data_IF_870382428523
#
_entry.id   IF_870382428523
#
_cell.length_a   1.000
_cell.length_b   1.000
_cell.length_c   1.000
_cell.angle_alpha   90.00
_cell.angle_beta   90.00
_cell.angle_gamma   90.00
#
_symmetry.space_group_name_H-M   'P 1'
#
loop_
_entity.id
_entity.type
_entity.pdbx_description
1 polymer ?
#
# COMPACT_ATOMS: atom_id res chain seq x y z
N UNK A 1 25.95 -16.14 -12.66
CA UNK A 1 25.62 -14.34 -12.25
C UNK A 1 24.69 -13.93 -11.31
N UNK A 2 24.05 -14.43 -10.69
CA UNK A 2 23.25 -14.38 -9.29
C UNK A 2 24.12 -14.28 -8.28
N UNK A 3 24.89 -15.19 -8.14
CA UNK A 3 25.90 -15.54 -6.96
C UNK A 3 26.61 -14.35 -6.71
N UNK A 4 27.09 -13.77 -7.74
CA UNK A 4 27.96 -12.81 -7.86
C UNK A 4 27.30 -11.50 -7.17
N UNK A 5 26.29 -11.23 -7.41
CA UNK A 5 25.42 -10.04 -7.40
C UNK A 5 25.16 -10.48 -5.55
N UNK A 6 24.77 -11.33 -4.89
CA UNK A 6 24.63 -11.74 -3.57
C UNK A 6 25.58 -11.37 -2.46
N UNK A 7 27.06 -12.04 -3.14
CA UNK A 7 27.99 -11.97 -2.08
C UNK A 7 28.74 -10.34 -2.68
N UNK A 8 28.46 -9.45 -4.13
CA UNK A 8 28.73 -8.02 -4.01
C UNK A 8 27.68 -7.52 -3.00
N UNK A 9 26.25 -7.48 -2.60
CA UNK A 9 25.23 -6.74 -1.57
C UNK A 9 25.59 -7.15 -0.19
N UNK A 10 25.94 -8.46 -0.45
CA UNK A 10 26.35 -9.03 1.74
C UNK A 10 27.77 -7.84 1.88
N UNK A 11 28.80 -7.76 0.82
CA UNK A 11 30.20 -7.40 1.08
C UNK A 11 30.13 -5.91 1.33
N UNK A 12 29.04 -5.10 0.12
CA UNK A 12 28.85 -3.58 0.81
C UNK A 12 27.86 -3.11 1.56
N UNK A 13 27.68 -4.47 2.46
CA UNK A 13 26.53 -4.26 3.79
C UNK A 13 24.71 -3.69 3.30
N UNK A 14 24.73 -3.71 2.27
CA UNK A 14 23.28 -3.67 2.09
C UNK A 14 22.26 -4.85 2.25
N UNK A 15 22.85 -6.07 1.85
CA UNK A 15 22.08 -6.66 3.25
C UNK A 15 22.94 -7.59 4.42
N UNK A 16 22.50 -7.96 5.26
CA UNK A 16 23.23 -8.87 6.31
C UNK A 16 22.41 -10.19 6.14
N UNK A 17 23.45 -11.19 6.05
CA UNK A 17 22.79 -12.60 6.73
C UNK A 17 22.37 -13.12 7.93
N UNK A 18 20.99 -13.68 8.07
CA UNK A 18 20.76 -13.87 9.57
C UNK A 18 21.13 -15.21 9.73
N UNK A 19 20.97 -16.00 9.00
CA UNK A 19 20.57 -17.63 9.17
C UNK A 19 21.01 -17.84 7.93
N UNK A 20 21.46 -19.07 7.53
CA UNK A 20 21.98 -20.01 6.42
C UNK A 20 20.51 -21.23 6.83
N UNK A 21 20.63 -21.39 5.59
CA UNK A 21 18.79 -22.46 5.41
C UNK A 21 19.74 -23.67 4.42
N UNK A 22 18.89 -24.52 4.04
CA UNK A 22 19.40 -25.66 4.07
C UNK A 22 19.59 -25.42 2.05
N UNK A 23 20.13 -26.20 1.48
CA UNK A 23 21.00 -26.00 -0.11
C UNK A 23 21.51 -24.87 -0.06
N UNK A 24 22.20 -24.32 0.72
CA UNK A 24 23.35 -23.20 0.26
C UNK A 24 22.38 -21.92 0.10
N UNK A 25 20.97 -21.96 0.74
CA UNK A 25 20.00 -20.72 0.75
C UNK A 25 20.62 -19.71 2.33
N UNK A 26 20.31 -18.15 2.11
CA UNK A 26 20.58 -17.22 3.11
C UNK A 26 19.00 -17.03 3.34
N UNK A 27 18.75 -16.24 4.53
CA UNK A 27 17.87 -15.47 5.06
C UNK A 27 18.71 -14.24 5.33
N UNK A 28 18.03 -13.41 4.84
CA UNK A 28 18.34 -11.98 4.44
C UNK A 28 18.13 -11.09 5.51
N UNK A 29 18.15 -10.06 5.54
CA UNK A 29 17.96 -8.93 6.10
C UNK A 29 18.74 -7.50 5.91
N UNK A 30 17.45 -6.24 5.84
CA UNK A 30 18.15 -4.89 5.59
C UNK A 30 18.82 -4.70 7.19
N UNK A 31 19.68 -3.94 6.50
CA UNK A 31 20.65 -3.89 7.93
C UNK A 31 20.59 -2.87 9.08
N UNK A 32 19.91 -1.65 8.56
CA UNK A 32 19.07 -0.71 9.20
C UNK A 32 18.20 0.12 8.54
N UNK A 33 17.55 0.99 9.11
CA UNK A 33 16.95 2.21 8.39
C UNK A 33 17.09 3.08 7.39
N UNK A 34 18.69 3.34 7.34
CA UNK A 34 18.87 4.26 6.09
C UNK A 34 18.81 3.22 4.91
N UNK A 35 19.45 2.20 5.14
CA UNK A 35 19.32 1.30 4.03
C UNK A 35 17.74 0.73 3.66
N UNK A 36 17.27 0.72 4.31
CA UNK A 36 15.76 0.36 4.31
C UNK A 36 15.28 1.58 3.26
N UNK A 37 15.34 2.78 3.67
CA UNK A 37 15.20 3.87 3.02
C UNK A 37 16.15 3.99 1.29
N UNK A 38 16.90 3.81 1.19
CA UNK A 38 17.61 3.20 -0.14
C UNK A 38 16.87 2.57 -1.20
N UNK A 39 16.41 1.58 -0.18
CA UNK A 39 15.76 0.21 -0.58
C UNK A 39 14.39 1.08 -1.55
N UNK A 40 13.82 1.59 -0.28
CA UNK A 40 12.53 2.13 -0.48
C UNK A 40 12.60 3.27 -1.63
N UNK A 41 13.63 3.94 -1.53
CA UNK A 41 13.60 4.85 -3.24
C UNK A 41 14.08 4.43 -4.41
N UNK A 42 14.97 3.23 -4.15
CA UNK A 42 15.15 2.79 -5.58
C UNK A 42 14.04 2.00 -5.78
N UNK A 43 13.01 1.18 -5.38
CA UNK A 43 12.12 1.02 -5.58
C UNK A 43 10.97 1.51 -6.27
N UNK A 44 10.75 2.72 -5.16
CA UNK A 44 9.72 3.68 -6.06
C UNK A 44 10.39 4.50 -7.53
N UNK A 45 11.36 4.37 -7.37
CA UNK A 45 12.32 4.94 -8.43
C UNK A 45 11.87 4.26 -10.07
N UNK A 46 12.52 2.91 -9.60
CA UNK A 46 11.93 1.88 -10.58
C UNK A 46 10.86 1.48 -11.08
N UNK A 47 9.71 1.61 -10.16
CA UNK A 47 8.05 1.17 -10.59
C UNK A 47 7.60 2.66 -11.01
N UNK A 48 8.04 3.61 -10.48
CA UNK A 48 7.62 5.05 -10.95
C UNK A 48 7.17 5.16 -12.23
N UNK A 49 8.42 4.66 -13.21
CA UNK A 49 7.85 4.45 -15.09
C UNK A 49 6.77 4.20 -15.08
N UNK A 50 6.58 3.00 -14.63
CA UNK A 50 5.67 1.71 -14.99
C UNK A 50 4.23 1.55 -15.01
N UNK A 51 4.38 2.30 -13.72
CA UNK A 51 3.08 2.43 -13.10
C UNK A 51 2.27 3.60 -13.34
N UNK A 52 3.34 4.87 -13.48
CA UNK A 52 2.60 6.34 -13.42
C UNK A 52 1.46 6.37 -13.64
N UNK A 53 1.25 6.07 -15.26
CA UNK A 53 -0.35 6.13 -16.12
C UNK A 53 -1.29 5.52 -15.34
N UNK A 54 -0.89 4.01 -14.76
CA UNK A 54 -1.65 3.49 -14.77
C UNK A 54 -2.28 4.15 -12.97
N UNK A 55 -1.00 3.93 -12.05
CA UNK A 55 -1.28 4.83 -10.83
C UNK A 55 -1.85 5.96 -11.00
N UNK A 56 -2.23 6.84 -11.61
CA UNK A 56 -2.76 7.87 -11.61
C UNK A 56 -4.76 7.82 -11.99
N UNK A 57 -4.68 7.15 -13.15
CA UNK A 57 -5.72 6.48 -13.54
C UNK A 57 -7.07 5.69 -12.17
N UNK A 58 -5.47 4.99 -11.39
CA UNK A 58 -6.43 4.03 -9.83
C UNK A 58 -6.43 5.61 -9.11
N UNK A 59 -5.89 6.48 -8.80
CA UNK A 59 -6.17 7.32 -8.14
C UNK A 59 -7.55 8.46 -8.44
N UNK A 60 -7.30 8.45 -9.83
CA UNK A 60 -8.28 9.40 -9.84
C UNK A 60 -9.85 8.36 -9.73
N UNK A 61 -9.66 7.42 -10.73
CA UNK A 61 -11.02 6.18 -9.81
C UNK A 61 -11.36 6.45 -8.43
N UNK A 62 -10.15 6.52 -7.56
CA UNK A 62 -10.63 6.91 -6.15
C UNK A 62 -11.61 7.87 -6.24
N UNK A 63 -11.00 9.17 -6.33
CA UNK A 63 -11.28 10.39 -6.57
C UNK A 63 -12.82 10.82 -7.35
N UNK A 64 -13.24 9.65 -8.11
CA UNK A 64 -14.78 9.56 -8.78
C UNK A 64 -15.26 8.89 -8.17
N UNK A 65 -15.17 8.25 -6.86
CA UNK A 65 -15.83 6.93 -6.29
C UNK A 65 -16.41 5.73 -7.11
N UNK A 66 -15.34 5.69 -8.12
CA UNK A 66 -15.48 4.73 -9.22
C UNK A 66 -14.98 2.92 -9.03
N UNK A 67 -15.53 2.63 -7.78
CA UNK A 67 -14.59 1.65 -7.19
C UNK A 67 -14.55 -0.22 -7.99
N UNK A 68 -15.52 0.07 -9.17
CA UNK A 68 -15.38 -0.73 -10.01
C UNK A 68 -14.26 -0.89 -10.95
N UNK A 69 -14.30 0.12 -11.62
CA UNK A 69 -12.83 1.00 -12.28
C UNK A 69 -11.72 0.56 -11.53
N UNK A 70 -11.20 1.18 -10.14
CA UNK A 70 -10.92 0.95 -9.61
C UNK A 70 -10.08 -0.41 -8.81
N UNK A 71 -10.87 -1.16 -8.71
CA UNK A 71 -10.71 -2.54 -8.64
C UNK A 71 -10.12 -3.55 -9.86
N UNK A 72 -10.27 -3.36 -11.71
CA UNK A 72 -10.08 -3.63 -12.23
C UNK A 72 -8.77 -3.15 -12.63
N UNK A 73 -8.55 -1.72 -12.24
CA UNK A 73 -7.27 -1.16 -12.38
C UNK A 73 -6.04 -2.04 -11.65
N UNK A 74 -6.64 -1.62 -10.07
CA UNK A 74 -5.53 -2.45 -9.34
C UNK A 74 -5.50 -4.07 -9.04
N UNK A 75 -6.12 -4.84 -10.25
CA UNK A 75 -6.38 -6.11 -10.37
C UNK A 75 -4.95 -6.62 -11.40
N UNK A 76 -5.59 -5.58 -12.51
CA UNK A 76 -4.54 -5.59 -13.43
C UNK A 76 -2.94 -5.60 -13.09
N UNK A 77 -2.87 -4.46 -12.57
CA UNK A 77 -1.45 -3.96 -11.87
C UNK A 77 -0.87 -5.17 -10.77
N UNK A 78 -1.56 -6.02 -10.18
CA UNK A 78 -1.28 -6.96 -9.50
C UNK A 78 -1.00 -8.22 -10.22
N UNK A 79 -1.31 -8.37 -11.31
CA UNK A 79 -1.14 -9.84 -11.99
C UNK A 79 0.03 -9.07 -12.68
N UNK A 80 0.52 -8.00 -13.01
CA UNK A 80 1.68 -8.00 -14.26
C UNK A 80 3.08 -7.57 -13.11
N UNK A 81 2.41 -7.89 -11.61
CA UNK A 81 3.87 -6.82 -10.82
C UNK A 81 4.35 -7.86 -9.76
N UNK A 82 3.21 -8.74 -9.26
CA UNK A 82 3.47 -9.60 -8.00
C UNK A 82 3.78 -11.36 -8.50
N UNK A 83 4.33 -11.72 -7.72
CA UNK A 83 4.89 -13.02 -7.87
C UNK A 83 4.22 -13.54 -6.80
N UNK A 84 3.69 -14.72 -6.63
CA UNK A 84 2.77 -15.25 -6.00
C UNK A 84 3.51 -15.93 -4.70
N UNK A 85 4.99 -15.57 -4.22
CA UNK A 85 5.84 -16.07 -2.80
C UNK A 85 5.80 -14.73 -2.28
N UNK A 86 5.19 -13.36 -2.70
CA UNK A 86 5.53 -11.97 -1.69
C UNK A 86 4.40 -11.84 -1.62
N UNK A 87 3.39 -12.12 -1.20
CA UNK A 87 2.34 -11.49 -0.68
C UNK A 87 1.91 -11.74 1.11
N UNK A 88 2.79 -10.81 1.70
CA UNK A 88 2.61 -10.56 3.01
C UNK A 88 1.96 -9.21 3.27
N UNK A 89 1.13 -8.81 4.41
CA UNK A 89 0.43 -7.71 4.21
C UNK A 89 1.64 -6.32 4.24
N UNK A 90 2.88 -6.33 4.61
CA UNK A 90 3.75 -5.25 4.38
C UNK A 90 4.24 -4.68 2.77
N UNK A 91 3.82 -5.81 2.31
CA UNK A 91 4.68 -5.50 0.98
C UNK A 91 3.07 -4.87 0.12
N UNK A 92 1.80 -5.31 0.26
CA UNK A 92 1.05 -4.98 -0.70
C UNK A 92 0.44 -3.42 0.52
N UNK A 93 0.85 -2.99 1.56
CA UNK A 93 0.94 -1.76 1.77
C UNK A 93 1.71 -0.48 1.45
N UNK A 94 2.77 -1.42 0.95
CA UNK A 94 4.19 -0.15 0.46
C UNK A 94 4.22 -0.10 -0.84
N UNK A 95 3.14 -1.45 -1.84
CA UNK A 95 3.07 -1.20 -3.01
C UNK A 95 1.75 0.14 -3.04
N UNK A 96 0.89 -0.30 -2.55
CA UNK A 96 -0.01 0.97 -2.30
C UNK A 96 1.04 2.56 -2.19
N UNK A 97 1.08 2.59 -1.13
CA UNK A 97 2.44 3.95 -1.00
C UNK A 97 2.78 4.54 -2.11
N UNK A 98 3.38 3.05 -2.96
CA UNK A 98 3.93 3.50 -4.48
C UNK A 98 3.04 3.59 -5.75
N UNK A 99 2.34 3.42 -5.30
CA UNK A 99 0.65 3.30 -6.35
C UNK A 99 0.36 4.61 -6.40
N UNK A 100 0.14 5.09 -5.22
CA UNK A 100 -0.90 6.35 -4.98
C UNK A 100 0.14 7.45 -4.74
N UNK A 101 1.51 7.20 -4.18
CA UNK A 101 2.49 8.54 -4.77
C UNK A 101 2.26 9.53 -5.72
N UNK A 102 1.87 10.99 -5.31
CA UNK A 102 1.81 11.76 -6.31
C UNK A 102 1.92 13.08 -6.02
N UNK A 103 2.52 14.70 -7.00
CA UNK A 103 2.78 15.34 -6.55
C UNK A 103 1.93 16.07 -5.68
N UNK A 104 0.71 16.43 -6.22
CA UNK A 104 -1.04 16.71 -5.56
C UNK A 104 -0.97 16.49 -4.37
N UNK A 105 -0.23 15.14 -3.80
CA UNK A 105 -0.79 14.71 -2.47
C UNK A 105 0.00 14.90 -1.58
N UNK A 106 0.02 14.71 -0.31
CA UNK A 106 0.69 14.18 0.87
C UNK A 106 0.32 12.89 1.35
N UNK A 107 1.35 12.21 1.06
CA UNK A 107 0.86 10.38 1.74
C UNK A 107 1.31 10.49 2.45
N UNK A 108 0.56 10.31 3.75
CA UNK A 108 0.39 9.78 5.09
C UNK A 108 0.45 7.99 5.30
N UNK A 109 1.47 7.91 5.66
CA UNK A 109 1.63 6.06 6.20
C UNK A 109 1.73 5.91 7.79
N UNK A 110 0.68 4.70 8.43
CA UNK A 110 1.04 4.39 9.45
C UNK A 110 0.65 5.55 10.19
N UNK A 111 -0.06 6.52 10.13
CA UNK A 111 0.12 7.85 11.12
C UNK A 111 -1.49 7.90 12.14
N UNK A 112 -0.91 7.96 13.29
CA UNK A 112 -2.39 8.11 14.47
C UNK A 112 -3.62 9.21 13.90
N UNK A 113 -3.91 9.12 14.15
CA UNK A 113 -5.89 9.51 13.91
C UNK A 113 -6.92 8.97 14.78
N UNK A 114 -7.50 10.02 14.81
CA UNK A 114 -8.52 9.23 15.88
C UNK A 114 -8.41 8.63 17.04
N UNK A 115 -9.12 7.31 16.79
CA UNK A 115 -8.81 6.15 18.36
C UNK A 115 -7.75 5.22 18.16
N UNK A 116 -6.97 5.55 16.55
CA UNK A 116 -6.31 4.60 16.19
C UNK A 116 -4.96 4.86 15.03
N UNK A 117 -4.68 3.77 14.25
CA UNK A 117 -3.65 4.29 13.60
C UNK A 117 -4.22 3.92 12.30
N UNK A 118 -4.48 4.66 10.81
CA UNK A 118 -4.70 4.32 9.91
C UNK A 118 -3.49 3.83 8.80
N UNK A 119 -3.65 2.86 7.81
CA UNK A 119 -2.45 2.48 6.78
C UNK A 119 -1.88 3.45 6.20
N UNK A 120 -2.95 4.00 5.37
CA UNK A 120 -2.96 5.13 3.79
C UNK A 120 -3.85 6.50 4.47
N UNK A 121 -3.17 7.55 4.10
CA UNK A 121 -3.62 8.78 3.69
C UNK A 121 -3.31 9.56 2.66
N UNK A 122 -4.06 10.29 1.39
CA UNK A 122 -3.82 10.92 0.69
C UNK A 122 -4.38 12.60 0.88
N UNK A 123 -3.51 13.21 1.27
CA UNK A 123 -4.21 14.89 2.16
C UNK A 123 -3.47 15.96 1.04
N UNK A 124 -4.51 16.51 0.34
CA UNK A 124 -4.49 17.42 -0.47
C UNK A 124 -3.45 18.24 -0.26
N UNK A 125 -2.47 19.24 -0.96
CA UNK A 125 -1.64 19.81 -0.78
C UNK A 125 -1.84 21.58 -1.04
N UNK A 126 -3.23 21.22 -1.39
CA UNK A 126 -4.05 22.63 -1.85
C UNK A 126 -5.52 22.64 -0.94
N UNK A 127 -5.84 23.44 -0.51
CA UNK A 127 -7.00 23.57 0.67
C UNK A 127 -8.03 23.42 -0.22
N UNK A 128 -9.38 22.77 0.90
CA UNK A 128 -10.78 22.66 -0.04
C UNK A 128 -10.62 21.39 -1.27
N UNK A 129 -9.31 20.55 -1.02
CA UNK A 129 -9.37 19.07 -1.92
C UNK A 129 -10.22 18.45 -1.40
N UNK A 130 -10.46 17.00 -2.07
CA UNK A 130 -11.17 15.59 -1.41
C UNK A 130 -9.65 14.97 -1.27
N UNK A 131 -9.57 14.64 0.07
CA UNK A 131 -8.54 13.34 0.81
C UNK A 131 -8.79 12.48 0.63
N UNK A 132 -8.13 10.93 0.79
CA UNK A 132 -8.80 9.61 1.01
C UNK A 132 -7.84 9.25 1.85
N UNK A 133 -8.87 8.07 2.23
CA UNK A 133 -8.13 7.40 4.13
C UNK A 133 -8.21 6.50 2.97
N UNK A 134 -7.40 5.16 3.28
CA UNK A 134 -7.22 3.32 3.21
C UNK A 134 -7.12 2.99 3.85
N UNK A 135 -7.87 1.64 4.79
CA UNK A 135 -7.62 0.28 5.61
C UNK A 135 -7.02 -0.50 4.27
N UNK A 136 -6.14 -1.46 4.77
CA UNK A 136 -5.68 -2.43 4.02
C UNK A 136 -5.58 -3.50 5.03
N UNK A 137 -6.78 -4.77 4.61
CA UNK A 137 -6.40 -6.03 5.14
C UNK A 137 -5.66 -6.91 4.40
N UNK A 138 -5.33 -8.41 4.23
CA UNK A 138 -4.66 -9.41 4.12
C UNK A 138 -5.28 -10.79 4.24
N UNK A 139 -5.45 -11.57 3.34
CA UNK A 139 -5.73 -12.86 3.84
C UNK A 139 -4.96 -13.54 2.40
N UNK A 140 -5.04 -15.02 3.09
CA UNK A 140 -3.82 -16.00 2.71
C UNK A 140 -5.06 -16.74 1.29
N UNK A 141 -6.30 -16.43 1.23
CA UNK A 141 -7.34 -17.41 0.51
C UNK A 141 -8.34 -16.08 0.07
N UNK A 142 -8.46 -16.45 -1.79
CA UNK A 142 -9.10 -15.26 -2.14
C UNK A 142 -10.95 -14.98 -1.76
N UNK A 143 -11.11 -16.30 -0.86
CA UNK A 143 -12.82 -16.28 -0.56
C UNK A 143 -12.89 -15.47 0.34
N UNK A 144 -11.85 -15.37 1.26
CA UNK A 144 -11.77 -14.06 2.43
C UNK A 144 -12.05 -12.55 2.08
N UNK A 145 -11.58 -12.37 0.70
CA UNK A 145 -11.82 -11.12 0.23
C UNK A 145 -12.59 -10.08 0.42
N UNK A 146 -13.99 -10.77 0.78
CA UNK A 146 -15.19 -9.60 0.81
C UNK A 146 -15.06 -9.38 2.46
N UNK A 147 -14.92 -10.42 3.39
CA UNK A 147 -14.98 -10.43 4.56
C UNK A 147 -13.62 -9.13 5.01
N UNK A 148 -12.64 -9.38 4.50
CA UNK A 148 -11.49 -9.24 4.95
C UNK A 148 -11.78 -7.24 4.58
N UNK A 149 -12.48 -6.80 3.41
CA UNK A 149 -12.36 -5.61 3.28
C UNK A 149 -13.97 -5.00 3.94
N UNK A 150 -15.07 -5.60 4.79
CA UNK A 150 -16.04 -5.51 5.64
C UNK A 150 -14.92 -5.39 6.60
N UNK A 151 -14.09 -6.14 7.25
CA UNK A 151 -13.20 -5.41 8.48
C UNK A 151 -12.51 -4.36 8.35
N UNK A 152 -12.09 -4.19 6.91
CA UNK A 152 -11.29 -2.89 6.84
C UNK A 152 -11.89 -1.66 6.74
N UNK A 153 -13.45 -2.15 6.48
CA UNK A 153 -14.46 -0.49 6.78
C UNK A 153 -15.09 -0.26 7.93
N UNK A 154 -15.32 -1.37 8.88
CA UNK A 154 -15.32 -1.33 9.93
C UNK A 154 -14.31 -1.09 10.64
N UNK A 155 -13.00 -0.63 10.69
CA UNK A 155 -12.26 -0.47 11.10
C UNK A 155 -12.25 1.03 10.84
N UNK A 156 -12.24 1.80 9.93
CA UNK A 156 -12.17 3.14 9.54
C UNK A 156 -13.16 4.02 10.40
N UNK A 157 -14.96 3.09 10.40
CA UNK A 157 -15.61 3.72 10.87
C UNK A 157 -15.19 4.04 12.70
N UNK A 158 -15.23 3.11 13.00
CA UNK A 158 -14.96 2.25 14.68
C UNK A 158 -13.95 3.29 15.25
N UNK A 159 -12.42 3.15 14.44
CA UNK A 159 -11.59 3.94 14.77
C UNK A 159 -12.12 5.89 14.53
N UNK A 160 -12.76 6.05 13.90
CA UNK A 160 -13.07 7.59 13.55
C UNK A 160 -12.44 8.09 12.54
N UNK A 161 -11.52 7.37 11.82
CA UNK A 161 -10.19 7.97 11.41
C UNK A 161 -10.53 9.21 10.45
N UNK A 162 -11.84 9.04 9.73
CA UNK A 162 -12.15 10.21 9.03
C UNK A 162 -12.26 12.06 9.84
N UNK A 163 -12.81 11.26 10.69
CA UNK A 163 -13.75 12.79 11.62
C UNK A 163 -12.02 13.53 12.02
N UNK A 164 -10.93 13.04 11.83
CA UNK A 164 -9.74 13.74 12.30
C UNK A 164 -9.68 14.90 11.33
N UNK A 165 -10.02 14.75 9.78
CA UNK A 165 -9.49 15.04 8.69
C UNK A 165 -10.50 16.16 8.39
N UNK A 166 -11.79 15.70 8.34
CA UNK A 166 -13.36 16.50 7.91
C UNK A 166 -13.38 18.23 8.38
N UNK A 167 -12.73 18.54 9.19
CA UNK A 167 -12.35 19.61 9.76
C UNK A 167 -12.04 20.61 8.57
N UNK A 168 -11.31 20.37 7.63
CA UNK A 168 -10.34 21.15 6.71
C UNK A 168 -10.44 20.33 5.14
N UNK A 169 -10.74 19.08 5.17
CA UNK A 169 -11.23 18.32 3.68
C UNK A 169 -12.26 17.82 3.87
N UNK A 170 -12.77 18.15 2.74
CA UNK A 170 -13.60 16.00 2.45
C UNK A 170 -13.08 15.54 2.26
N UNK A 171 -13.45 14.24 2.96
CA UNK A 171 -12.37 13.22 2.93
C UNK A 171 -13.51 11.54 2.21
N UNK A 172 -12.60 11.18 1.05
CA UNK A 172 -13.35 9.34 1.14
C UNK A 172 -12.46 8.84 1.36
N UNK A 173 -13.33 7.14 2.02
CA UNK A 173 -12.93 6.30 2.91
C UNK A 173 -12.89 4.97 1.68
N UNK A 174 -12.26 3.91 2.08
CA UNK A 174 -11.52 2.90 1.25
C UNK A 174 -11.23 1.78 2.11
N UNK A 175 -12.01 0.67 2.17
CA UNK A 175 -11.52 -0.70 2.39
C UNK A 175 -10.78 -1.51 1.29
N UNK A 176 -9.77 -1.83 1.14
CA UNK A 176 -9.05 -2.54 0.63
C UNK A 176 -8.82 -3.70 0.86
N UNK A 177 -8.56 -5.05 0.81
CA UNK A 177 -8.42 -6.45 1.01
C UNK A 177 -7.50 -7.05 -0.40
N UNK A 178 -6.38 -7.58 0.21
CA UNK A 178 -5.70 -8.40 -0.78
C UNK A 178 -5.89 -9.77 -0.64
N UNK A 179 -5.47 -10.66 -1.63
CA UNK A 179 -5.37 -12.10 -1.47
C UNK A 179 -4.39 -12.51 -2.80
N UNK A 180 -3.55 -13.15 -2.64
CA UNK A 180 -2.19 -13.22 -4.10
C UNK A 180 -2.62 -11.88 -5.00
N UNK A 181 -2.35 -12.22 -6.10
CA UNK A 181 -2.81 -11.40 -7.02
C UNK A 181 -4.20 -10.62 -7.25
N UNK A 182 -5.16 -10.56 -6.15
CA UNK A 182 -6.43 -10.11 -6.28
C UNK A 182 -6.42 -9.13 -4.89
N UNK A 183 -7.04 -8.30 -5.54
CA UNK A 183 -7.78 -7.16 -4.38
C UNK A 183 -9.25 -6.77 -4.52
N UNK A 184 -10.08 -6.67 -3.62
CA UNK A 184 -11.36 -6.13 -3.48
C UNK A 184 -10.86 -4.82 -2.57
N UNK A 185 -12.07 -3.76 -3.34
CA UNK A 185 -12.46 -2.13 -2.66
C UNK A 185 -13.71 -2.08 -2.52
N UNK A 186 -13.98 -1.44 -1.27
CA UNK A 186 -15.47 -1.20 -0.91
C UNK A 186 -15.21 0.34 -0.31
N UNK A 187 -16.04 1.18 -0.54
CA UNK A 187 -16.08 2.54 -0.32
C UNK A 187 -16.78 2.29 0.88
N UNK A 188 -15.96 3.20 1.99
CA UNK A 188 -16.98 3.61 3.62
C UNK A 188 -17.94 4.69 3.57
N UNK A 189 -19.32 4.25 3.11
CA UNK A 189 -20.27 5.68 3.81
C UNK A 189 -20.37 5.30 5.93
N UNK A 190 -20.25 7.07 5.53
CA UNK A 190 -20.04 7.61 7.15
C UNK A 190 -21.15 8.81 7.01
N UNK A 191 -21.90 8.84 8.64
CA UNK A 191 -21.89 9.87 8.26
C UNK A 191 -21.54 11.18 9.52
N UNK A 192 -21.75 12.32 8.80
CA UNK A 192 -20.89 13.20 9.43
C UNK A 192 -22.04 13.96 10.29
N UNK A 193 -22.11 13.22 11.14
CA UNK A 193 -22.82 14.21 12.54
C UNK A 193 -22.28 14.84 13.76
#
# INVERSE_FOLDING_TARGET
>A
MIENLFIHFCFIRYLKAVQVLENQTFLLTIPNKEVKQVYEDCFYDYFKPLYKKTGEEFFQALLEENVMKAIELLNNILIESISYYDAKESFYHGFLAGLLHNDRYELQSNHEAGRGRFDLALIPRLPFGTGIIIECKYSRKESDLFTMCDSACAQIVSKEYVKAFTKEYNMLAYGIAFAKKKAYIKEVCYDLE
#
